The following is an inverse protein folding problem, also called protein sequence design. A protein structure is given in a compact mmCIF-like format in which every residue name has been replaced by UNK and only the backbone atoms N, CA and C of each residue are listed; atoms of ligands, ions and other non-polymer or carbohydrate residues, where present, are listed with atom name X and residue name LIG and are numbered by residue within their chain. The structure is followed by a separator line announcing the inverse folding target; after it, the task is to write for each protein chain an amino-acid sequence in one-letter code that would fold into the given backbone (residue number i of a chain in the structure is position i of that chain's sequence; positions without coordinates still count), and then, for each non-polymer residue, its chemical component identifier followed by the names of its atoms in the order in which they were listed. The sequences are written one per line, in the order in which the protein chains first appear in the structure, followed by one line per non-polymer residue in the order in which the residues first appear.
data_IF_787408836221
#
_entry.id   IF_787408836221
#
_cell.length_a   1.000
_cell.length_b   1.000
_cell.length_c   1.000
_cell.angle_alpha   90.00
_cell.angle_beta   90.00
_cell.angle_gamma   90.00
#
_symmetry.space_group_name_H-M   'P 1'
#
loop_
_entity.id
_entity.type
_entity.pdbx_description
1 polymer ?
#
# COMPACT_ATOMS: atom_id res chain seq x y z
N UNK A 1 -21.11 -14.32 -14.76
CA UNK A 1 -20.71 -12.69 -14.31
C UNK A 1 -19.66 -12.92 -14.51
N UNK A 2 -18.83 -12.50 -15.05
CA UNK A 2 -17.26 -11.99 -15.27
C UNK A 2 -16.76 -10.97 -15.39
N UNK A 3 -16.08 -10.24 -14.19
CA UNK A 3 -15.69 -8.74 -13.87
C UNK A 3 -14.69 -8.75 -14.71
N UNK A 4 -14.70 -7.50 -15.42
CA UNK A 4 -14.00 -7.14 -17.14
C UNK A 4 -12.47 -7.01 -16.90
N UNK A 5 -12.08 -6.69 -15.92
CA UNK A 5 -10.89 -6.19 -15.39
C UNK A 5 -9.41 -7.33 -15.27
N UNK A 6 -9.92 -8.66 -15.44
CA UNK A 6 -9.08 -9.62 -15.16
C UNK A 6 -7.67 -9.45 -16.07
N UNK A 7 -7.66 -8.57 -16.39
CA UNK A 7 -6.03 -8.44 -17.91
C UNK A 7 -5.08 -7.83 -17.74
N UNK A 8 -5.78 -6.03 -17.37
CA UNK A 8 -5.33 -5.19 -16.87
C UNK A 8 -4.02 -5.44 -15.71
N UNK A 9 -2.75 -5.58 -15.89
CA UNK A 9 -1.48 -5.72 -14.76
C UNK A 9 -2.18 -4.60 -14.25
N UNK A 10 -2.29 -4.46 -12.62
CA UNK A 10 -1.96 -3.19 -11.96
C UNK A 10 -0.66 -2.47 -12.65
N UNK A 11 -0.22 -0.88 -12.42
CA UNK A 11 0.92 -0.37 -12.96
C UNK A 11 1.54 -0.70 -12.02
N UNK A 12 2.23 -1.62 -11.13
CA UNK A 12 3.37 -1.55 -10.28
C UNK A 12 4.19 -0.77 -10.80
N UNK A 13 4.54 -0.01 -10.69
CA UNK A 13 5.96 0.58 -11.49
C UNK A 13 7.36 -0.12 -11.04
N UNK A 14 7.86 -0.83 -11.47
CA UNK A 14 9.35 -1.17 -11.16
C UNK A 14 9.87 -0.70 -10.13
N UNK A 15 9.78 -1.22 -8.95
CA UNK A 15 10.72 -0.36 -7.74
C UNK A 15 12.07 -0.88 -8.04
N UNK A 16 12.72 0.45 -7.98
CA UNK A 16 14.47 0.77 -8.18
C UNK A 16 14.78 -0.31 -6.94
N UNK A 17 15.37 -1.05 -7.45
CA UNK A 17 16.05 -2.60 -6.12
C UNK A 17 15.80 -2.27 -5.22
N UNK A 18 14.84 -3.46 -4.46
CA UNK A 18 15.16 -3.62 -3.10
C UNK A 18 14.06 -2.87 -2.10
N UNK A 19 13.87 -1.76 -2.86
CA UNK A 19 12.83 -0.87 -1.37
C UNK A 19 11.10 -0.79 -2.54
N UNK A 20 10.50 -0.58 -0.92
CA UNK A 20 9.13 -1.16 -1.11
C UNK A 20 8.41 -0.08 -1.89
N UNK A 21 7.34 -0.13 -2.83
CA UNK A 21 6.85 1.29 -3.31
C UNK A 21 6.27 2.10 -2.26
N UNK A 22 6.37 3.89 -2.86
CA UNK A 22 6.21 4.24 -1.34
C UNK A 22 4.68 4.36 -1.07
N UNK A 23 3.79 4.46 -2.03
CA UNK A 23 1.75 4.04 -2.29
C UNK A 23 1.50 2.63 -2.11
N UNK A 24 0.92 2.07 -0.70
CA UNK A 24 0.56 0.99 -0.92
C UNK A 24 -0.42 0.45 -1.95
N UNK A 25 -0.71 -0.83 -2.06
CA UNK A 25 -1.31 -1.55 -2.85
C UNK A 25 -2.55 -1.79 -2.50
N UNK A 26 -3.67 -1.82 -3.27
CA UNK A 26 -4.91 -2.41 -2.59
C UNK A 26 -5.12 -3.28 -2.22
N UNK A 27 -5.28 -3.30 -0.67
CA UNK A 27 -5.49 -4.92 -0.30
C UNK A 27 -6.60 -4.79 1.40
N UNK A 28 -7.16 -6.01 1.19
CA UNK A 28 -7.91 -6.16 2.54
C UNK A 28 -7.44 -6.68 3.90
N UNK A 29 -8.21 -6.34 5.19
CA UNK A 29 -7.79 -6.75 6.37
C UNK A 29 -6.67 -6.22 6.66
N UNK A 30 -6.12 -5.35 6.52
CA UNK A 30 -5.03 -4.14 6.78
C UNK A 30 -5.54 -3.29 8.15
N UNK A 31 -4.36 -3.13 9.26
CA UNK A 31 -4.84 -2.29 10.19
C UNK A 31 -4.64 -0.70 9.80
N UNK A 32 -5.20 0.32 10.29
CA UNK A 32 -4.88 1.78 9.97
C UNK A 32 -5.23 1.99 11.92
N UNK A 33 -4.15 3.29 12.27
CA UNK A 33 -4.19 3.99 13.39
C UNK A 33 -3.98 5.59 12.77
N UNK A 34 -4.53 6.17 13.72
CA UNK A 34 -4.75 8.09 13.24
C UNK A 34 -3.56 8.50 14.62
N UNK A 35 -2.29 9.02 13.91
CA UNK A 35 -0.99 9.58 15.25
C UNK A 35 -0.95 10.99 15.46
N UNK A 36 -1.67 11.90 15.84
CA UNK A 36 -1.65 13.47 15.36
C UNK A 36 -1.93 13.62 13.72
N UNK A 37 -1.24 13.93 12.70
CA UNK A 37 -1.68 14.41 11.26
C UNK A 37 -1.43 13.05 10.32
N UNK A 38 -1.05 12.13 10.57
CA UNK A 38 -0.50 11.15 10.17
C UNK A 38 -1.07 9.61 10.48
N UNK A 39 -1.70 8.84 9.01
CA UNK A 39 -2.15 7.40 9.30
C UNK A 39 -1.31 6.58 9.16
N UNK A 40 -1.23 5.77 9.89
CA UNK A 40 -0.11 4.87 9.95
C UNK A 40 -1.30 3.17 9.57
N UNK A 41 -0.62 2.29 8.22
CA UNK A 41 -1.32 1.44 7.38
C UNK A 41 -0.44 0.08 7.54
N UNK A 42 -0.43 -0.73 8.07
CA UNK A 42 0.15 -1.71 8.37
C UNK A 42 -0.93 -3.10 7.95
N UNK A 43 0.40 -3.96 7.04
CA UNK A 43 -0.36 -5.23 6.58
C UNK A 43 -1.55 -5.41 6.14
N UNK A 44 -2.70 -6.20 6.06
CA UNK A 44 -3.53 -6.51 4.86
C UNK A 44 -3.00 -7.60 3.22
N UNK A 45 -3.57 -8.62 3.22
CA UNK A 45 -3.56 -8.83 1.80
C UNK A 45 -4.48 -8.85 0.57
N UNK A 46 -3.93 -9.32 -0.68
CA UNK A 46 -4.75 -9.79 -1.89
C UNK A 46 -4.25 -10.55 -2.32
N UNK A 47 -4.71 -11.40 -3.52
CA UNK A 47 -4.79 -12.33 -4.39
C UNK A 47 -3.13 -12.18 -5.00
N UNK A 48 -3.19 -10.80 -5.30
CA UNK A 48 -1.72 -10.70 -6.54
C UNK A 48 -0.45 -10.71 -6.17
N UNK A 49 -0.26 -9.40 -4.86
CA UNK A 49 1.02 -8.84 -3.62
C UNK A 49 1.28 -9.92 -2.76
N UNK A 50 0.03 -10.72 -2.01
CA UNK A 50 0.09 -11.82 -0.81
C UNK A 50 -0.09 -10.99 0.17
N UNK A 51 0.57 -11.12 1.08
CA UNK A 51 0.69 -10.40 3.19
C UNK A 51 1.64 -9.20 2.85
N UNK A 52 0.99 -8.22 3.66
CA UNK A 52 2.18 -6.77 3.64
C UNK A 52 3.27 -6.91 4.58
N UNK A 53 4.44 -6.36 4.22
CA UNK A 53 5.17 -6.20 5.28
C UNK A 53 5.65 -4.81 5.95
N UNK A 54 5.42 -4.31 5.11
CA UNK A 54 5.46 -2.72 4.93
C UNK A 54 4.95 -1.93 5.93
N UNK A 55 5.12 -0.89 6.60
CA UNK A 55 4.75 -0.02 6.87
C UNK A 55 4.56 1.24 6.11
N UNK A 56 3.24 1.74 6.28
CA UNK A 56 2.79 2.77 5.57
C UNK A 56 2.44 4.00 6.42
N UNK A 57 2.78 5.15 5.69
CA UNK A 57 2.20 6.56 6.51
C UNK A 57 1.94 7.54 5.57
N UNK A 58 0.70 8.18 5.79
CA UNK A 58 -0.03 8.83 4.97
C UNK A 58 -0.35 10.45 5.91
N UNK A 59 0.45 11.27 5.57
CA UNK A 59 0.06 12.78 6.10
C UNK A 59 -0.70 13.22 5.55
N UNK A 60 -2.27 13.87 6.32
CA UNK A 60 -3.74 14.25 5.66
C UNK A 60 -3.15 15.69 5.15
N UNK A 61 -2.29 16.32 5.74
CA UNK A 61 -2.22 17.87 5.61
C UNK A 61 -1.48 17.67 4.30
N UNK A 62 -0.49 17.53 3.80
CA UNK A 62 -0.02 17.57 2.04
C UNK A 62 -0.59 16.52 1.04
N UNK A 63 -1.53 15.28 1.62
CA UNK A 63 -1.98 14.49 0.61
C UNK A 63 -0.15 13.49 0.75
N UNK A 64 0.45 13.11 1.77
CA UNK A 64 1.69 12.40 1.00
C UNK A 64 1.31 10.95 2.00
N UNK A 65 2.33 9.68 0.82
CA UNK A 65 2.53 8.95 1.17
C UNK A 65 4.58 8.88 1.36
N UNK A 66 4.16 7.81 2.57
CA UNK A 66 5.65 7.66 2.48
C UNK A 66 6.01 6.10 3.25
N UNK A 67 6.63 5.60 3.16
CA UNK A 67 7.23 4.09 3.88
C UNK A 67 7.95 4.28 5.05
N UNK A 68 7.54 3.75 6.35
CA UNK A 68 8.72 4.05 7.70
C UNK A 68 9.62 3.01 7.15
N UNK A 69 10.75 3.13 6.79
CA UNK A 69 11.98 2.14 6.71
C UNK A 69 12.68 1.56 8.02
N UNK A 70 12.64 0.86 8.74
CA UNK A 70 13.87 0.16 9.62
C UNK A 70 14.85 0.44 9.28
#
# INVERSE_FOLDING_TARGET
MQCPCAGQSCPVRPTIRGQPPVVPYMRYGHSTVLIDDTVFLWDGRNDTEGACNVLYAFDVNPHKWSTAEC
#
